data_IF_823002590721
#
_entry.id   IF_823002590721
#
_cell.length_a   1.000
_cell.length_b   1.000
_cell.length_c   1.000
_cell.angle_alpha   90.00
_cell.angle_beta   90.00
_cell.angle_gamma   90.00
#
_symmetry.space_group_name_H-M   'P 1'
#
loop_
_entity.id
_entity.type
_entity.pdbx_description
1 polymer ?
#
# COMPACT_ATOMS: atom_id res chain seq x y z
N UNK A 1 18.90 58.15 10.47
CA UNK A 1 18.62 56.75 10.36
C UNK A 1 17.35 56.54 11.13
N UNK A 2 17.78 56.15 12.62
CA UNK A 2 16.82 55.60 13.31
C UNK A 2 15.80 56.70 14.16
N UNK A 3 15.78 57.72 14.29
CA UNK A 3 15.29 59.27 14.31
C UNK A 3 14.70 59.26 13.33
N UNK A 4 14.80 59.46 11.75
CA UNK A 4 14.20 59.28 10.63
C UNK A 4 13.54 58.28 9.86
N UNK A 5 13.63 56.88 10.77
CA UNK A 5 12.54 55.83 10.99
C UNK A 5 11.87 56.09 12.25
N UNK A 6 11.62 56.74 13.11
CA UNK A 6 10.82 57.29 13.93
C UNK A 6 9.78 58.02 13.76
N UNK A 7 10.12 59.13 13.05
CA UNK A 7 9.41 60.06 12.52
C UNK A 7 8.03 59.80 11.91
N UNK A 8 7.64 58.54 11.53
CA UNK A 8 6.78 58.13 10.08
C UNK A 8 6.03 56.52 10.76
N UNK A 9 6.45 55.92 11.19
CA UNK A 9 5.50 54.33 11.82
C UNK A 9 4.90 54.53 12.99
N UNK A 10 3.81 53.78 13.01
CA UNK A 10 2.92 53.17 14.49
C UNK A 10 3.54 51.82 14.45
N UNK A 11 4.05 51.36 13.91
CA UNK A 11 4.67 49.81 13.88
C UNK A 11 5.98 50.06 13.13
N UNK A 12 6.54 49.24 14.11
CA UNK A 12 8.39 48.79 13.23
C UNK A 12 8.27 47.55 12.53
N UNK A 13 9.26 47.72 11.47
CA UNK A 13 8.97 45.96 10.49
C UNK A 13 10.63 45.81 11.33
N UNK A 14 10.57 44.18 11.62
CA UNK A 14 11.63 43.34 12.30
C UNK A 14 12.38 42.52 11.84
N UNK A 15 12.20 42.57 9.95
CA UNK A 15 12.20 41.16 9.31
C UNK A 15 14.01 41.01 9.39
N UNK A 16 14.99 41.58 9.53
CA UNK A 16 16.07 41.42 9.88
C UNK A 16 17.24 41.00 11.59
N UNK A 17 18.13 40.41 11.37
CA UNK A 17 19.08 40.50 12.45
C UNK A 17 19.53 41.94 13.06
N UNK A 18 19.47 42.17 14.28
CA UNK A 18 19.63 43.20 15.01
C UNK A 18 21.10 43.57 15.37
N UNK A 19 21.28 44.05 15.20
CA UNK A 19 22.77 44.78 15.16
C UNK A 19 23.03 45.56 17.07
N UNK A 20 23.32 44.86 17.75
CA UNK A 20 23.60 45.36 19.00
C UNK A 20 24.99 46.17 19.20
N UNK A 21 25.55 46.12 18.17
CA UNK A 21 26.90 47.05 18.44
C UNK A 21 26.97 48.18 18.41
N UNK A 22 26.14 49.10 17.46
CA UNK A 22 25.81 49.70 16.97
C UNK A 22 24.81 50.77 18.12
N UNK A 23 24.05 49.91 18.70
CA UNK A 23 23.26 50.42 19.46
C UNK A 23 23.76 50.31 21.23
N UNK A 24 24.72 49.53 21.33
CA UNK A 24 25.40 49.35 22.93
C UNK A 24 26.47 50.85 22.68
N UNK A 25 27.04 50.93 21.89
CA UNK A 25 27.67 52.12 21.63
C UNK A 25 27.51 53.59 22.04
N UNK A 26 25.83 53.40 21.39
CA UNK A 26 25.53 54.96 21.54
C UNK A 26 24.59 54.50 22.81
N UNK A 27 24.24 53.61 23.64
CA UNK A 27 23.86 53.50 25.08
C UNK A 27 25.34 53.87 26.16
N UNK A 28 26.15 53.38 25.68
CA UNK A 28 27.17 53.91 26.32
C UNK A 28 27.82 55.38 26.28
N UNK A 29 27.32 56.16 25.23
CA UNK A 29 28.11 57.36 25.13
C UNK A 29 27.49 58.23 26.07
N UNK A 30 25.74 58.35 26.01
CA UNK A 30 24.77 58.38 27.06
C UNK A 30 25.66 58.58 28.71
N UNK A 31 25.48 57.66 29.05
CA UNK A 31 26.35 57.11 29.90
C UNK A 31 27.40 57.81 30.74
N UNK A 32 28.58 58.35 29.15
CA UNK A 32 29.21 59.05 29.79
C UNK A 32 28.95 60.46 29.30
N UNK A 33 28.19 61.39 28.39
CA UNK A 33 27.52 62.70 28.68
C UNK A 33 26.97 62.90 29.96
N UNK A 34 25.99 62.12 30.81
CA UNK A 34 25.91 62.46 31.88
C UNK A 34 26.74 63.08 33.37
N UNK A 35 28.12 62.40 32.67
CA UNK A 35 29.15 62.90 33.34
C UNK A 35 29.49 64.72 33.08
N UNK A 36 29.08 64.92 32.22
CA UNK A 36 29.43 66.45 31.37
C UNK A 36 28.15 67.41 32.00
N UNK A 37 28.68 69.05 31.74
CA UNK A 37 27.41 69.59 32.28
C UNK A 37 26.72 70.02 31.07
N UNK A 38 25.28 70.58 31.95
CA UNK A 38 24.56 70.89 30.57
C UNK A 38 24.57 71.76 29.22
N UNK A 39 24.50 70.79 28.25
CA UNK A 39 24.40 71.59 27.19
C UNK A 39 24.06 71.14 25.98
N UNK A 40 23.87 71.57 25.07
CA UNK A 40 22.88 71.01 23.80
C UNK A 40 23.08 69.90 22.86
N UNK A 41 24.39 69.58 23.07
CA UNK A 41 24.42 67.60 22.83
C UNK A 41 24.35 66.95 23.45
N UNK A 42 24.52 67.55 25.48
CA UNK A 42 23.55 66.35 25.72
C UNK A 42 22.01 66.23 25.46
N UNK A 43 21.47 67.42 25.76
CA UNK A 43 20.43 67.06 25.36
C UNK A 43 19.68 66.57 24.25
N UNK A 44 20.17 66.91 23.22
CA UNK A 44 20.49 66.17 21.95
C UNK A 44 20.77 64.63 22.08
N UNK A 45 21.88 63.92 22.79
CA UNK A 45 22.11 62.17 23.29
C UNK A 45 21.31 61.98 24.26
N UNK A 46 20.54 62.31 24.97
CA UNK A 46 19.44 62.32 25.72
C UNK A 46 17.96 61.73 25.07
N UNK A 47 17.70 62.40 24.36
CA UNK A 47 16.49 62.66 23.35
C UNK A 47 16.62 61.20 22.21
N UNK A 48 17.84 61.57 22.13
CA UNK A 48 18.00 60.56 21.04
C UNK A 48 18.30 58.83 21.10
N UNK A 49 18.87 58.81 22.68
CA UNK A 49 19.26 57.68 23.24
C UNK A 49 17.61 56.95 23.69
N UNK A 50 17.03 57.97 24.40
CA UNK A 50 15.67 57.63 24.70
C UNK A 50 14.97 56.91 23.52
N UNK A 51 14.98 57.38 22.03
CA UNK A 51 14.15 56.92 21.15
C UNK A 51 14.59 55.30 20.43
N UNK A 52 16.38 55.47 20.72
CA UNK A 52 17.01 53.97 20.39
C UNK A 52 16.46 52.56 21.72
N UNK A 53 16.46 53.59 23.00
CA UNK A 53 16.12 52.81 24.10
C UNK A 53 14.30 52.01 24.08
N UNK A 54 13.64 52.74 23.63
CA UNK A 54 12.62 52.41 23.15
C UNK A 54 12.40 51.28 21.82
N UNK A 55 13.29 51.49 20.51
CA UNK A 55 12.90 50.28 19.62
C UNK A 55 13.51 49.20 20.25
N UNK A 56 15.03 49.45 21.36
CA UNK A 56 15.01 47.77 21.78
C UNK A 56 14.33 47.26 22.37
N UNK A 57 13.71 47.84 23.23
CA UNK A 57 12.37 47.24 23.91
C UNK A 57 11.40 46.62 23.05
N UNK A 58 10.92 47.67 22.03
CA UNK A 58 10.35 46.96 20.94
C UNK A 58 10.88 45.82 20.70
N UNK A 59 11.84 45.61 20.01
CA UNK A 59 12.74 44.70 19.20
C UNK A 59 12.58 43.29 20.57
N UNK A 60 12.44 43.75 21.23
CA UNK A 60 12.74 42.46 22.59
C UNK A 60 11.26 41.88 23.15
N UNK A 61 10.23 42.65 22.96
CA UNK A 61 8.75 42.23 22.94
C UNK A 61 8.71 41.43 21.60
N UNK A 62 8.95 42.25 20.27
CA UNK A 62 8.82 41.17 19.16
C UNK A 62 9.43 39.59 19.15
N UNK A 63 10.51 40.33 19.44
CA UNK A 63 11.31 38.85 19.55
C UNK A 63 11.06 37.53 20.54
N UNK A 64 10.55 37.93 21.44
CA UNK A 64 9.84 37.11 22.58
C UNK A 64 8.37 36.40 22.12
N UNK A 65 7.74 37.48 21.23
CA UNK A 65 6.54 37.26 20.73
C UNK A 65 6.90 35.73 19.74
N UNK A 66 8.10 36.14 18.90
CA UNK A 66 7.80 35.65 17.42
C UNK A 66 8.92 34.24 17.93
N UNK A 67 9.67 34.04 19.30
CA UNK A 67 10.17 32.71 19.99
C UNK A 67 9.11 32.08 20.96
N UNK A 68 7.66 32.59 21.10
CA UNK A 68 7.09 32.03 21.49
C UNK A 68 6.00 31.28 20.34
N UNK A 69 5.71 32.14 19.70
CA UNK A 69 5.21 31.56 18.47
C UNK A 69 5.76 30.59 17.53
N UNK A 70 7.05 30.13 17.56
CA UNK A 70 8.23 29.43 16.35
C UNK A 70 8.41 28.03 17.60
N UNK A 71 8.39 28.09 19.23
CA UNK A 71 8.32 27.30 20.00
C UNK A 71 6.84 26.34 19.81
N UNK A 72 6.04 27.35 19.71
CA UNK A 72 4.07 26.19 19.52
C UNK A 72 4.14 25.89 18.47
N UNK A 73 5.14 26.14 17.55
CA UNK A 73 4.50 25.50 16.39
C UNK A 73 5.68 24.01 16.17
N UNK A 74 6.60 24.46 16.45
CA UNK A 74 7.95 23.22 16.87
C UNK A 74 7.08 22.05 17.39
N UNK A 75 6.57 22.47 18.27
CA UNK A 75 5.79 21.20 19.29
C UNK A 75 4.37 20.45 18.55
N UNK A 76 4.13 21.08 17.46
CA UNK A 76 2.95 20.28 16.58
C UNK A 76 3.76 20.08 15.56
N UNK A 77 3.21 18.29 15.74
CA UNK A 77 4.19 17.58 14.19
C UNK A 77 3.38 17.42 13.10
N UNK A 78 2.19 17.89 12.91
CA UNK A 78 1.14 18.37 11.90
C UNK A 78 1.30 19.47 11.36
N UNK A 79 2.17 20.86 11.48
CA UNK A 79 2.47 21.95 11.24
C UNK A 79 2.91 21.97 9.75
N UNK A 80 2.32 23.09 9.08
CA UNK A 80 2.75 23.34 7.50
C UNK A 80 3.79 23.83 7.58
N UNK A 81 4.99 22.80 7.09
CA UNK A 81 5.96 23.39 6.59
C UNK A 81 6.91 22.28 7.53
N UNK A 82 6.55 21.42 8.17
CA UNK A 82 6.84 20.85 9.48
C UNK A 82 7.66 21.49 10.56
N UNK A 83 7.85 20.79 11.77
CA UNK A 83 8.27 21.28 13.27
C UNK A 83 9.52 21.38 13.21
N UNK A 84 10.61 20.71 12.45
CA UNK A 84 12.21 20.92 12.32
C UNK A 84 12.66 22.21 11.31
N UNK A 85 11.56 23.44 10.94
CA UNK A 85 11.68 24.38 9.88
C UNK A 85 11.68 25.53 11.24
N UNK A 86 10.71 25.38 11.90
CA UNK A 86 9.93 26.12 13.12
C UNK A 86 11.38 25.84 14.23
N UNK A 87 11.47 24.82 14.20
CA UNK A 87 12.69 24.31 15.94
C UNK A 87 14.20 24.88 15.12
N UNK A 88 14.33 24.87 13.89
CA UNK A 88 15.49 25.43 13.50
C UNK A 88 15.50 27.01 13.86
N UNK A 89 14.52 27.78 13.53
CA UNK A 89 14.18 29.30 13.40
C UNK A 89 13.93 29.81 14.72
N UNK A 90 13.63 28.92 15.56
CA UNK A 90 13.73 29.18 16.91
C UNK A 90 14.50 28.94 17.78
N UNK A 91 15.78 28.15 17.16
CA UNK A 91 17.18 28.16 17.51
C UNK A 91 18.01 29.39 17.32
N UNK A 92 17.69 29.80 15.96
CA UNK A 92 18.53 30.92 15.43
C UNK A 92 18.07 32.10 16.19
N UNK A 93 16.68 32.39 17.21
CA UNK A 93 16.19 33.67 17.30
C UNK A 93 17.11 33.33 18.63
N UNK A 94 16.82 32.43 19.11
CA UNK A 94 17.40 32.44 20.88
C UNK A 94 18.91 32.51 20.57
N UNK A 95 20.08 31.86 19.86
CA UNK A 95 21.24 32.44 19.87
C UNK A 95 21.67 33.57 19.64
N UNK A 96 20.27 34.56 18.43
CA UNK A 96 20.34 35.36 18.81
C UNK A 96 20.16 36.36 19.95
N UNK A 97 19.40 36.01 20.32
CA UNK A 97 19.14 36.62 22.22
C UNK A 97 20.14 36.46 23.30
N UNK A 98 20.54 35.00 22.93
CA UNK A 98 22.26 34.75 24.09
C UNK A 98 23.43 35.54 23.42
N UNK A 99 23.58 35.66 22.33
CA UNK A 99 25.19 37.01 21.37
C UNK A 99 24.28 38.25 22.28
N UNK A 100 23.30 38.38 22.26
CA UNK A 100 23.33 39.98 22.64
C UNK A 100 23.83 40.65 24.01
N UNK A 101 24.62 38.92 24.74
CA UNK A 101 25.24 39.48 26.23
C UNK A 101 26.57 40.14 25.80
N UNK A 102 27.15 40.44 24.16
CA UNK A 102 28.19 40.91 24.66
C UNK A 102 28.18 42.07 24.23
N UNK A 103 26.78 42.88 24.47
CA UNK A 103 26.15 44.28 24.24
C UNK A 103 25.68 44.43 25.69
N UNK A 104 25.92 44.55 26.99
CA UNK A 104 25.11 44.36 28.30
C UNK A 104 24.19 45.33 28.44
N UNK A 105 24.07 46.81 28.08
CA UNK A 105 23.34 47.17 28.09
C UNK A 105 21.95 47.43 27.30
N UNK A 106 22.17 46.78 25.80
CA UNK A 106 21.10 46.13 24.74
C UNK A 106 20.57 45.04 25.58
N UNK A 107 21.60 43.99 26.50
CA UNK A 107 21.22 42.61 26.91
C UNK A 107 20.11 43.07 28.00
N UNK A 108 20.31 44.37 28.51
CA UNK A 108 19.63 44.63 29.69
C UNK A 108 18.62 45.54 29.52
N UNK A 109 18.29 45.90 28.19
CA UNK A 109 17.28 46.92 27.80
C UNK A 109 15.69 45.82 27.21
N UNK A 110 16.41 44.32 26.25
CA UNK A 110 15.63 43.31 26.37
C UNK A 110 15.24 42.11 27.26
N UNK A 111 15.76 42.35 28.12
CA UNK A 111 15.73 41.88 30.06
C UNK A 111 16.16 40.13 29.59
N UNK A 112 17.19 40.04 28.84
CA UNK A 112 17.71 39.32 28.07
C UNK A 112 18.33 37.61 29.31
N UNK A 113 18.60 38.06 30.23
CA UNK A 113 19.06 37.28 31.26
C UNK A 113 17.73 36.29 31.85
N UNK A 114 16.60 37.10 32.26
CA UNK A 114 15.20 36.62 32.51
C UNK A 114 15.00 36.06 31.47
N UNK A 115 15.00 36.40 30.39
CA UNK A 115 13.92 35.87 29.36
C UNK A 115 14.76 34.48 28.97
N UNK A 116 16.32 34.42 28.84
CA UNK A 116 16.76 32.92 28.37
C UNK A 116 16.56 32.00 29.65
N UNK A 117 16.80 32.41 30.69
CA UNK A 117 16.49 31.54 32.06
C UNK A 117 14.90 31.13 31.71
N UNK A 118 13.92 31.58 30.95
CA UNK A 118 12.34 31.68 31.35
C UNK A 118 12.69 30.51 29.93
N UNK A 119 13.33 30.35 28.72
CA UNK A 119 12.89 29.41 27.72
C UNK A 119 14.17 28.50 28.19
N UNK A 120 14.88 28.47 28.64
CA UNK A 120 15.92 27.42 29.06
C UNK A 120 14.91 26.33 30.20
N UNK A 121 14.24 26.94 30.46
CA UNK A 121 13.24 26.42 31.62
C UNK A 121 12.02 25.19 31.32
N UNK A 122 11.37 26.56 30.09
CA UNK A 122 10.22 26.05 28.73
C UNK A 122 10.81 24.68 28.71
N UNK A 123 11.91 24.57 27.80
CA UNK A 123 12.75 23.47 26.95
C UNK A 123 12.64 22.15 28.03
N UNK A 124 13.26 22.69 29.36
CA UNK A 124 13.59 21.62 30.20
C UNK A 124 12.32 20.71 30.54
N UNK A 125 11.23 21.54 30.66
CA UNK A 125 9.74 21.43 30.71
C UNK A 125 9.38 20.01 29.70
N UNK A 126 9.31 20.63 28.54
CA UNK A 126 8.96 20.16 27.43
C UNK A 126 9.99 18.75 27.01
N UNK A 127 10.79 18.86 27.55
CA UNK A 127 11.74 17.62 27.58
C UNK A 127 11.29 16.47 28.63
N UNK A 128 10.99 16.92 29.65
CA UNK A 128 10.44 16.02 30.90
C UNK A 128 8.95 15.87 30.16
N UNK A 129 8.16 16.22 29.55
CA UNK A 129 6.83 16.22 29.32
C UNK A 129 7.05 14.96 28.32
N UNK A 130 7.82 15.29 26.95
CA UNK A 130 8.19 14.27 25.79
C UNK A 130 8.35 13.21 26.05
N UNK A 131 9.31 12.87 27.42
CA UNK A 131 9.83 11.33 27.57
C UNK A 131 8.84 10.66 28.35
N UNK A 132 7.89 11.51 29.23
CA UNK A 132 7.04 10.52 30.13
C UNK A 132 6.16 10.35 28.40
N UNK A 133 5.57 11.12 27.89
CA UNK A 133 4.41 10.96 27.00
C UNK A 133 4.91 9.85 25.87
N UNK A 134 6.39 10.20 24.95
CA UNK A 134 7.17 8.77 24.68
C UNK A 134 6.98 7.16 25.41
N UNK A 135 7.25 7.30 26.42
CA UNK A 135 7.58 6.15 27.30
C UNK A 135 6.00 5.84 27.68
N UNK A 136 4.85 6.57 27.54
CA UNK A 136 3.21 6.06 27.79
C UNK A 136 2.98 5.31 26.21
N UNK A 137 3.64 6.42 25.16
CA UNK A 137 2.85 5.55 23.91
C UNK A 137 3.54 4.38 23.91
N UNK A 138 5.03 4.28 24.30
CA UNK A 138 5.81 3.14 23.74
C UNK A 138 5.05 1.55 24.37
N UNK A 139 4.99 2.21 26.18
CA UNK A 139 4.73 1.04 27.00
C UNK A 139 2.97 0.69 26.51
N UNK A 140 2.54 1.34 26.02
CA UNK A 140 0.80 0.98 25.20
C UNK A 140 0.63 0.40 24.12
N UNK A 141 1.67 0.25 23.69
CA UNK A 141 2.00 0.35 21.89
C UNK A 141 1.53 0.75 20.54
N UNK A 142 1.20 1.90 21.17
CA UNK A 142 0.74 3.49 20.24
C UNK A 142 1.85 4.01 19.13
N UNK A 143 2.15 3.18 18.73
CA UNK A 143 3.63 2.96 17.40
C UNK A 143 2.96 4.59 17.14
N UNK A 144 1.79 5.07 16.36
CA UNK A 144 1.63 6.27 15.94
C UNK A 144 1.95 7.60 16.67
N UNK A 145 1.08 6.97 17.53
CA UNK A 145 0.97 8.84 18.65
C UNK A 145 3.09 8.53 18.72
N UNK A 146 3.68 7.49 18.96
CA UNK A 146 5.24 7.23 19.66
C UNK A 146 5.51 8.11 18.15
N UNK A 147 5.60 7.98 17.11
CA UNK A 147 6.23 8.40 15.72
C UNK A 147 5.72 9.85 15.19
N UNK A 148 4.27 10.37 15.94
CA UNK A 148 4.16 11.86 15.85
C UNK A 148 5.06 12.80 16.51
N UNK A 149 5.31 12.40 17.86
CA UNK A 149 5.85 12.60 18.98
C UNK A 149 7.55 12.56 18.79
N UNK A 150 8.09 11.35 17.87
CA UNK A 150 9.35 11.58 17.32
C UNK A 150 9.73 12.91 16.67
N UNK A 151 9.12 13.00 15.44
CA UNK A 151 9.19 13.66 14.49
C UNK A 151 9.17 15.09 15.42
N UNK A 152 8.78 15.53 16.42
CA UNK A 152 8.84 16.85 17.32
C UNK A 152 9.75 16.67 18.20
N UNK A 153 10.40 15.66 19.08
CA UNK A 153 11.47 15.64 19.67
C UNK A 153 13.05 15.31 18.83
N UNK A 154 13.08 15.16 17.43
CA UNK A 154 14.22 14.97 16.69
C UNK A 154 13.79 16.48 16.25
N UNK A 155 12.88 17.57 15.80
CA UNK A 155 12.79 19.05 15.45
C UNK A 155 14.03 19.39 16.58
N UNK A 156 13.18 19.41 17.85
CA UNK A 156 13.05 20.50 18.81
C UNK A 156 14.90 19.28 19.23
N UNK A 157 15.58 18.73 19.15
CA UNK A 157 17.10 18.33 18.84
C UNK A 157 17.84 19.69 18.47
N UNK A 158 17.56 20.09 17.81
CA UNK A 158 18.46 21.62 17.71
C UNK A 158 18.45 22.31 19.05
N UNK A 159 17.54 22.51 19.92
CA UNK A 159 17.73 23.46 21.12
C UNK A 159 18.75 22.55 21.94
N UNK A 160 19.19 21.42 21.88
CA UNK A 160 20.07 20.87 22.88
C UNK A 160 21.53 21.69 22.93
N UNK A 161 21.92 22.20 21.96
CA UNK A 161 22.87 23.52 22.48
C UNK A 161 22.60 24.32 23.22
N UNK A 162 21.59 25.08 23.15
CA UNK A 162 20.99 25.82 23.69
C UNK A 162 21.25 25.94 25.83
N UNK A 163 21.00 24.57 25.68
CA UNK A 163 21.61 23.89 26.90
C UNK A 163 22.88 23.11 27.38
N UNK A 164 23.65 23.23 26.14
CA UNK A 164 24.87 22.39 26.19
C UNK A 164 24.85 21.10 27.20
N UNK A 165 23.11 20.36 26.71
CA UNK A 165 23.70 18.64 26.80
C UNK A 165 22.73 18.24 25.35
N UNK A 166 22.13 16.96 25.27
CA UNK A 166 22.03 16.39 24.18
C UNK A 166 21.04 15.56 24.72
N UNK A 167 20.03 15.86 25.69
CA UNK A 167 18.66 15.25 25.74
C UNK A 167 17.91 14.69 25.29
N UNK A 168 17.34 16.04 24.20
CA UNK A 168 16.08 15.39 23.13
C UNK A 168 16.84 14.42 22.14
N UNK A 169 17.89 14.23 21.53
CA UNK A 169 19.06 13.63 20.79
C UNK A 169 19.22 12.31 21.05
N UNK A 170 19.29 12.06 22.68
CA UNK A 170 19.34 11.05 23.08
C UNK A 170 17.76 10.42 22.95
N UNK A 171 17.06 10.88 23.86
CA UNK A 171 15.62 10.36 23.87
C UNK A 171 15.09 10.01 22.44
N UNK A 172 15.66 10.72 21.53
CA UNK A 172 14.96 10.62 19.73
C UNK A 172 15.83 9.59 19.55
N UNK A 173 17.02 8.53 20.49
CA UNK A 173 17.59 7.97 19.54
C UNK A 173 16.85 6.39 20.30
N UNK A 174 16.67 6.85 21.72
CA UNK A 174 16.28 5.94 22.55
C UNK A 174 15.18 5.09 21.93
N UNK A 175 13.78 6.02 21.83
CA UNK A 175 13.02 5.48 20.95
C UNK A 175 12.67 5.48 19.47
N UNK A 176 13.83 6.06 18.69
CA UNK A 176 13.71 5.38 17.46
C UNK A 176 13.97 3.48 17.20
N UNK A 177 14.61 3.00 18.18
CA UNK A 177 15.18 1.31 17.69
C UNK A 177 13.93 1.01 17.87
N UNK A 178 13.29 0.94 18.32
CA UNK A 178 12.00 0.46 18.54
C UNK A 178 11.09 0.56 17.17
N UNK A 179 10.70 1.79 16.77
CA UNK A 179 10.10 2.13 15.93
C UNK A 179 10.52 1.07 14.32
N UNK A 180 11.99 1.55 14.29
CA UNK A 180 12.91 0.89 13.32
C UNK A 180 12.76 -0.51 13.52
N UNK A 181 12.67 -1.23 14.25
CA UNK A 181 12.66 -2.89 14.82
C UNK A 181 10.85 -3.11 14.13
N UNK A 182 9.91 -2.51 14.81
CA UNK A 182 8.64 -2.70 14.47
C UNK A 182 8.28 -1.82 12.36
N UNK A 183 9.26 -1.21 11.93
CA UNK A 183 9.56 -1.44 10.56
C UNK A 183 9.78 -2.62 9.79
N UNK A 184 11.30 -2.70 10.92
CA UNK A 184 11.62 -4.02 9.80
C UNK A 184 10.43 -5.40 9.83
N UNK A 185 10.00 -5.53 10.94
CA UNK A 185 9.33 -6.72 11.42
C UNK A 185 8.02 -6.38 10.39
N UNK A 186 7.23 -5.25 9.94
CA UNK A 186 6.15 -4.98 9.17
C UNK A 186 7.09 -5.32 7.76
N UNK A 187 8.24 -5.33 7.16
CA UNK A 187 8.88 -5.75 5.76
C UNK A 187 8.47 -6.84 5.77
N UNK A 188 8.93 -7.81 6.58
CA UNK A 188 9.41 -9.24 6.36
C UNK A 188 7.87 -9.94 6.53
N UNK A 189 7.02 -9.45 7.02
CA UNK A 189 5.37 -9.78 7.28
C UNK A 189 5.37 -9.89 5.95
N UNK A 190 5.33 -8.18 5.12
CA UNK A 190 5.09 -8.32 3.16
C UNK A 190 5.78 -9.29 2.44
N UNK A 191 7.43 -9.09 2.71
CA UNK A 191 7.91 -10.18 1.79
C UNK A 191 7.50 -11.33 1.74
N UNK A 192 7.07 -11.87 3.44
CA UNK A 192 6.67 -13.39 3.56
C UNK A 192 5.56 -13.50 3.01
N UNK A 193 4.23 -12.63 2.87
CA UNK A 193 2.88 -12.85 2.52
C UNK A 193 3.49 -12.85 1.22
N UNK A 194 3.74 -12.32 0.27
CA UNK A 194 4.11 -11.92 -1.14
C UNK A 194 4.93 -13.26 -1.52
N UNK A 195 5.92 -13.80 -1.15
CA UNK A 195 6.04 -15.07 -1.20
C UNK A 195 4.96 -16.62 -1.40
N UNK A 196 4.48 -16.52 -0.47
CA UNK A 196 3.08 -17.02 0.01
C UNK A 196 2.25 -16.76 -0.65
N UNK A 197 2.25 -15.64 -1.81
CA UNK A 197 1.10 -15.19 -2.89
C UNK A 197 0.04 -14.88 -2.12
N UNK A 198 -0.02 -14.71 -0.65
CA UNK A 198 -1.10 -14.10 0.37
C UNK A 198 -1.16 -12.48 0.38
N UNK A 199 -1.72 -11.78 -1.04
CA UNK A 199 -1.39 -10.25 -1.42
C UNK A 199 -2.59 -9.61 -0.18
N UNK A 200 -3.82 -10.39 0.16
CA UNK A 200 -4.30 -9.79 1.62
C UNK A 200 -3.60 -9.34 2.57
N UNK A 201 -2.74 -10.18 2.87
CA UNK A 201 -2.06 -9.60 4.29
C UNK A 201 -0.95 -8.65 3.49
N UNK A 202 -0.53 -8.57 2.88
CA UNK A 202 0.99 -8.24 2.03
C UNK A 202 0.25 -6.43 1.96
N UNK A 203 -1.16 -6.72 1.50
CA UNK A 203 -1.34 -5.09 1.01
C UNK A 203 -1.75 -4.83 2.65
N UNK A 204 -2.88 -5.40 3.61
CA UNK A 204 -3.03 -4.63 5.04
C UNK A 204 -1.77 -4.11 5.54
N UNK A 205 -0.88 -5.25 5.43
CA UNK A 205 0.53 -5.03 6.48
C UNK A 205 1.51 -3.86 5.54
N UNK A 206 0.91 -3.70 4.45
CA UNK A 206 1.47 -2.27 3.95
C UNK A 206 1.19 -1.14 4.10
N UNK A 207 -0.34 -1.23 4.51
CA UNK A 207 -1.53 0.11 4.67
C UNK A 207 -0.70 0.46 6.23
N UNK A 208 -0.45 -0.53 6.57
CA UNK A 208 -0.30 -0.48 8.42
C UNK A 208 1.40 0.29 8.25
N UNK A 209 2.09 0.43 7.86
CA UNK A 209 3.55 0.82 7.62
C UNK A 209 3.87 2.16 7.58
N UNK A 210 3.32 3.17 8.27
CA UNK A 210 3.44 4.59 8.37
C UNK A 210 4.91 4.93 8.42
N UNK A 211 5.58 4.34 7.35
CA UNK A 211 6.96 4.93 7.09
C UNK A 211 6.56 5.79 5.89
N UNK A 212 6.39 6.94 5.74
CA UNK A 212 6.48 8.09 4.69
C UNK A 212 7.76 8.53 4.46
N UNK A 213 8.59 8.72 3.66
CA UNK A 213 8.77 7.29 2.78
C UNK A 213 9.26 6.35 2.99
N UNK A 214 8.40 4.93 2.67
CA UNK A 214 9.42 3.83 2.76
C UNK A 214 10.60 3.37 2.81
N UNK A 215 11.40 2.98 3.56
CA UNK A 215 13.21 2.74 3.23
C UNK A 215 12.82 2.16 1.88
N UNK A 216 13.90 3.10 1.29
CA UNK A 216 14.14 3.09 -0.63
C UNK A 216 14.49 1.80 -0.78
N UNK A 217 15.50 1.20 0.21
CA UNK A 217 15.72 -0.56 0.12
C UNK A 217 14.56 -1.52 0.57
N UNK A 218 13.73 -1.13 1.26
CA UNK A 218 13.00 -2.44 1.71
C UNK A 218 11.67 -2.14 0.48
N UNK A 219 11.47 -0.86 0.32
CA UNK A 219 10.74 -0.56 -1.06
C UNK A 219 11.03 -1.47 -2.37
N UNK A 220 12.20 -0.89 -2.80
CA UNK A 220 12.71 -1.83 -3.73
C UNK A 220 12.79 -3.25 -3.59
N UNK A 221 12.67 -4.02 -2.61
CA UNK A 221 12.80 -5.22 -2.73
C UNK A 221 11.69 -5.80 -2.45
N UNK A 222 10.21 -5.12 -2.48
CA UNK A 222 9.29 -5.57 -1.91
C UNK A 222 8.13 -5.18 -3.08
N UNK A 223 8.67 -4.00 -4.39
CA UNK A 223 8.63 -4.31 -5.41
C UNK A 223 8.64 -5.16 -6.42
N UNK A 224 10.70 -5.81 -6.50
CA UNK A 224 10.86 -6.80 -7.31
C UNK A 224 10.59 -8.31 -6.58
N UNK A 225 9.95 -8.56 -5.61
CA UNK A 225 9.31 -10.05 -5.29
C UNK A 225 8.04 -9.60 -4.99
N UNK A 226 6.92 -8.35 -5.45
CA UNK A 226 5.60 -8.53 -6.32
C UNK A 226 5.75 -9.04 -7.43
N UNK A 227 6.59 -8.15 -8.15
CA UNK A 227 6.22 -8.84 -9.47
C UNK A 227 7.11 -9.70 -9.75
N UNK A 228 8.06 -10.29 -9.31
CA UNK A 228 8.51 -11.56 -9.74
C UNK A 228 7.53 -13.16 -8.95
N UNK A 229 6.56 -12.53 -8.05
CA UNK A 229 5.85 -13.49 -7.82
C UNK A 229 4.25 -13.54 -8.70
N UNK A 230 4.33 -11.96 -8.65
CA UNK A 230 3.27 -12.41 -9.76
C UNK A 230 3.22 -12.42 -11.30
N UNK A 231 4.52 -12.24 -11.76
CA UNK A 231 4.81 -12.66 -12.86
C UNK A 231 4.86 -14.45 -13.02
N UNK A 232 5.76 -14.97 -12.07
CA UNK A 232 5.23 -16.42 -11.72
C UNK A 232 4.21 -17.17 -11.74
N UNK A 233 3.47 -16.29 -11.14
CA UNK A 233 1.84 -17.29 -10.43
C UNK A 233 0.83 -17.01 -11.89
N UNK A 234 1.32 -15.73 -12.70
CA UNK A 234 1.02 -15.65 -13.93
C UNK A 234 1.03 -16.87 -14.91
N UNK A 235 2.68 -17.02 -14.99
CA UNK A 235 3.39 -18.40 -15.95
C UNK A 235 2.40 -19.74 -15.73
N UNK A 236 2.79 -20.26 -14.03
CA UNK A 236 2.23 -20.61 -13.69
C UNK A 236 0.87 -21.24 -14.00
N UNK A 237 -0.29 -19.98 -13.48
CA UNK A 237 -1.49 -20.12 -14.08
C UNK A 237 -1.64 -20.77 -15.93
N UNK A 238 -0.63 -20.35 -16.81
CA UNK A 238 -0.81 -20.13 -18.17
C UNK A 238 -0.27 -21.80 -18.23
N UNK A 239 0.29 -22.07 -17.94
CA UNK A 239 1.48 -23.98 -18.17
C UNK A 239 -0.08 -24.89 -17.10
N UNK A 240 -0.34 -24.53 -16.26
CA UNK A 240 -1.46 -25.19 -15.75
C UNK A 240 -2.56 -25.24 -16.86
N UNK A 241 -3.20 -24.14 -17.61
CA UNK A 241 -4.40 -24.25 -18.54
C UNK A 241 -3.71 -24.79 -19.64
N UNK A 242 -2.62 -24.89 -20.23
CA UNK A 242 -2.26 -25.20 -21.54
C UNK A 242 -2.06 -26.78 -21.14
N UNK A 243 -1.96 -27.01 -20.02
CA UNK A 243 -1.84 -28.90 -19.34
C UNK A 243 -3.20 -29.41 -20.27
N UNK A 244 -4.23 -29.12 -19.62
CA UNK A 244 -5.66 -29.50 -20.40
C UNK A 244 -5.96 -29.65 -21.65
N UNK A 245 -5.16 -29.11 -22.97
CA UNK A 245 -5.08 -29.02 -24.28
C UNK A 245 -4.94 -31.01 -24.51
N UNK A 246 -6.15 -31.53 -24.69
CA UNK A 246 -6.44 -32.87 -25.34
C UNK A 246 -6.35 -33.70 -24.08
N UNK A 247 -7.20 -33.33 -22.79
CA UNK A 247 -7.18 -34.12 -21.61
C UNK A 247 -8.45 -33.96 -21.39
N UNK A 248 -9.29 -33.29 -21.46
CA UNK A 248 -10.50 -33.09 -20.83
C UNK A 248 -11.65 -33.81 -21.18
N UNK A 249 -11.36 -33.72 -22.72
CA UNK A 249 -12.68 -34.94 -23.52
C UNK A 249 -12.03 -36.60 -23.30
N UNK A 250 -10.76 -36.93 -22.91
CA UNK A 250 -10.45 -38.27 -22.70
C UNK A 250 -10.51 -38.77 -20.94
N UNK A 251 -11.11 -37.85 -20.10
CA UNK A 251 -11.27 -37.63 -18.91
C UNK A 251 -9.84 -37.96 -17.93
N UNK A 252 -8.94 -37.34 -18.17
CA UNK A 252 -7.46 -37.38 -17.79
C UNK A 252 -6.98 -36.37 -16.59
N UNK A 253 -8.20 -35.50 -16.33
CA UNK A 253 -8.45 -34.12 -16.22
C UNK A 253 -7.97 -34.56 -14.17
N UNK A 254 -7.30 -33.27 -14.13
CA UNK A 254 -6.89 -34.28 -12.42
C UNK A 254 -7.54 -32.48 -11.48
N UNK A 255 -8.77 -33.00 -11.20
CA UNK A 255 -9.52 -32.36 -10.33
C UNK A 255 -8.85 -30.79 -9.54
N UNK A 256 -7.77 -30.80 -8.91
CA UNK A 256 -6.32 -30.74 -7.88
C UNK A 256 -6.23 -29.29 -8.80
N UNK A 257 -5.49 -29.64 -10.59
CA UNK A 257 -5.37 -28.70 -11.50
C UNK A 257 -6.50 -27.23 -11.81
N UNK A 258 -7.49 -27.88 -11.40
CA UNK A 258 -8.67 -26.45 -12.16
C UNK A 258 -8.82 -26.11 -10.55
N UNK A 259 -8.97 -26.44 -9.63
CA UNK A 259 -8.48 -26.18 -8.43
C UNK A 259 -7.86 -25.07 -8.40
N UNK A 260 -6.62 -25.18 -8.29
CA UNK A 260 -5.23 -24.18 -8.61
C UNK A 260 -5.23 -23.32 -9.64
N UNK A 261 -5.80 -23.36 -10.59
CA UNK A 261 -6.51 -22.39 -11.47
C UNK A 261 -7.25 -21.80 -11.27
N UNK A 262 -8.12 -21.38 -10.86
CA UNK A 262 -9.10 -20.81 -10.26
C UNK A 262 -8.50 -19.94 -8.63
N UNK A 263 -7.77 -20.69 -7.82
CA UNK A 263 -7.25 -20.43 -6.97
C UNK A 263 -5.95 -18.86 -7.45
N UNK A 264 -4.97 -19.07 -8.51
CA UNK A 264 -4.24 -18.41 -8.67
C UNK A 264 -4.41 -17.58 -8.91
N UNK A 265 -6.33 -17.25 -9.88
CA UNK A 265 -6.99 -15.64 -10.55
C UNK A 265 -7.57 -15.27 -9.29
N UNK A 266 -7.63 -16.10 -8.57
CA UNK A 266 -8.15 -14.93 -7.37
C UNK A 266 -7.07 -14.35 -6.41
N UNK A 267 -6.17 -15.02 -6.70
CA UNK A 267 -4.93 -14.43 -6.00
C UNK A 267 -4.61 -12.99 -6.91
N UNK A 268 -4.22 -13.27 -8.06
CA UNK A 268 -4.25 -11.98 -9.23
C UNK A 268 -5.20 -10.98 -8.75
N UNK A 269 -6.00 -11.19 -8.50
CA UNK A 269 -7.73 -10.52 -8.18
C UNK A 269 -7.41 -9.34 -7.14
N UNK A 270 -7.04 -10.46 -5.92
CA UNK A 270 -6.97 -9.56 -5.20
C UNK A 270 -5.61 -8.80 -4.70
N UNK A 271 -4.54 -8.77 -5.30
CA UNK A 271 -3.10 -8.06 -6.06
C UNK A 271 -4.03 -6.91 -6.84
N UNK A 272 -4.86 -7.09 -7.35
CA UNK A 272 -5.15 -6.24 -8.62
C UNK A 272 -5.92 -4.99 -7.57
N UNK A 273 -7.34 -5.53 -6.64
CA UNK A 273 -7.79 -4.82 -5.44
C UNK A 273 -7.43 -3.73 -4.96
N UNK A 274 -6.23 -3.91 -4.38
CA UNK A 274 -5.34 -3.04 -3.75
C UNK A 274 -4.58 -2.36 -4.27
N UNK A 275 -4.63 -0.66 -3.96
CA UNK A 275 -4.39 0.23 -4.55
C UNK A 275 -2.38 0.31 -4.23
N UNK A 276 -2.63 0.25 -2.66
CA UNK A 276 -1.15 0.41 -2.43
C UNK A 276 -0.11 -0.66 -2.97
N UNK A 277 -0.58 -1.88 -3.05
CA UNK A 277 0.52 -3.29 -4.00
C UNK A 277 0.37 -2.62 -5.50
N UNK A 278 -0.62 -2.30 -6.11
CA UNK A 278 -0.70 -1.81 -7.62
C UNK A 278 0.15 -0.56 -7.64
N UNK A 279 0.60 0.67 -7.11
CA UNK A 279 1.39 1.53 -7.06
C UNK A 279 2.85 1.00 -6.95
N UNK A 280 3.18 -0.28 -6.65
CA UNK A 280 4.43 -0.89 -6.43
C UNK A 280 4.69 -1.37 -7.74
N UNK A 281 3.79 -1.66 -8.83
CA UNK A 281 4.08 -2.43 -9.97
C UNK A 281 4.39 -1.50 -11.08
N UNK A 282 5.21 -1.92 -11.80
CA UNK A 282 5.85 -0.88 -13.14
C UNK A 282 4.78 -0.72 -14.25
N UNK A 283 4.56 -0.26 -14.96
CA UNK A 283 3.57 0.15 -15.54
C UNK A 283 3.28 -1.68 -17.27
N UNK A 284 4.72 -2.01 -17.22
CA UNK A 284 4.46 -3.38 -18.02
C UNK A 284 3.56 -4.45 -17.25
N UNK A 285 4.35 -4.81 -15.77
CA UNK A 285 2.99 -5.54 -15.40
C UNK A 285 1.77 -5.60 -14.59
N UNK A 286 1.54 -4.28 -14.44
CA UNK A 286 0.25 -3.65 -14.31
C UNK A 286 -0.68 -4.03 -15.87
N UNK A 287 -0.40 -3.63 -16.75
CA UNK A 287 -0.83 -4.02 -17.52
C UNK A 287 -1.04 -5.48 -18.21
N UNK A 288 0.05 -6.24 -18.29
CA UNK A 288 -0.18 -7.61 -18.05
C UNK A 288 -0.92 -8.39 -16.97
N UNK A 289 -1.00 -7.75 -16.06
CA UNK A 289 -2.28 -8.21 -15.15
C UNK A 289 -3.74 -7.74 -15.24
N UNK A 290 -3.68 -6.58 -15.91
CA UNK A 290 -5.38 -6.50 -16.06
C UNK A 290 -5.75 -7.18 -17.21
N UNK A 291 -4.97 -7.61 -17.83
CA UNK A 291 -5.10 -8.75 -19.59
C UNK A 291 -5.27 -9.66 -19.11
N UNK A 292 -4.80 -10.43 -18.04
CA UNK A 292 -4.63 -11.90 -17.83
C UNK A 292 -5.70 -12.86 -17.56
N UNK A 293 -6.60 -12.21 -17.23
CA UNK A 293 -7.98 -12.99 -17.27
C UNK A 293 -8.56 -13.67 -18.53
N UNK A 294 -8.72 -11.80 -18.79
CA UNK A 294 -9.31 -12.06 -20.48
C UNK A 294 -8.42 -13.31 -20.93
N UNK A 295 -6.64 -12.98 -21.65
CA UNK A 295 -5.75 -14.00 -22.03
C UNK A 295 -6.09 -15.23 -21.37
N UNK A 296 -6.66 -15.68 -20.01
CA UNK A 296 -7.03 -17.11 -19.87
C UNK A 296 -8.36 -17.43 -20.15
N UNK A 297 -9.65 -17.11 -20.33
CA UNK A 297 -10.52 -16.91 -20.86
C UNK A 297 -10.74 -17.69 -22.01
N UNK A 298 -9.49 -16.71 -23.22
CA UNK A 298 -9.44 -17.25 -24.48
C UNK A 298 -8.66 -18.50 -24.55
N UNK A 299 -7.73 -18.81 -23.69
CA UNK A 299 -6.65 -19.84 -24.54
C UNK A 299 -8.25 -21.19 -23.56
N UNK A 300 -8.55 -21.07 -22.40
CA UNK A 300 -9.62 -21.61 -22.14
C UNK A 300 -10.69 -22.02 -22.92
N UNK A 301 -11.46 -20.97 -23.59
CA UNK A 301 -12.18 -21.15 -24.35
C UNK A 301 -12.18 -21.99 -26.01
N UNK A 302 -11.08 -21.84 -26.30
CA UNK A 302 -10.40 -22.55 -27.59
C UNK A 302 -9.82 -23.91 -27.06
N UNK A 303 -9.83 -24.71 -25.67
CA UNK A 303 -9.68 -25.71 -25.29
C UNK A 303 -10.43 -26.43 -25.62
N UNK A 304 -11.43 -25.91 -24.82
CA UNK A 304 -12.94 -26.37 -24.90
C UNK A 304 -13.55 -26.73 -26.16
N UNK A 305 -13.55 -25.49 -27.06
CA UNK A 305 -13.82 -25.70 -28.43
C UNK A 305 -13.33 -26.73 -29.23
N UNK A 306 -12.11 -26.91 -29.43
CA UNK A 306 -11.41 -27.99 -29.62
C UNK A 306 -11.98 -29.29 -29.36
N UNK A 307 -11.94 -29.77 -27.50
CA UNK A 307 -12.50 -30.59 -26.90
C UNK A 307 -13.92 -30.67 -27.79
N UNK A 308 -14.89 -30.02 -27.97
CA UNK A 308 -16.34 -30.37 -28.82
C UNK A 308 -15.91 -30.90 -30.09
N UNK A 309 -15.35 -30.28 -31.00
CA UNK A 309 -14.60 -30.89 -32.16
C UNK A 309 -14.44 -32.23 -31.79
N UNK A 310 -13.48 -32.55 -31.39
CA UNK A 310 -13.24 -34.43 -30.74
C UNK A 310 -14.39 -35.07 -30.89
N UNK A 311 -15.68 -34.15 -29.79
CA UNK A 311 -17.00 -35.50 -29.50
C UNK A 311 -17.38 -35.08 -30.21
N UNK A 312 -17.59 -34.46 -31.64
CA UNK A 312 -18.01 -34.38 -33.02
C UNK A 312 -17.58 -35.46 -33.63
N UNK A 313 -16.26 -35.57 -34.00
CA UNK A 313 -15.70 -36.59 -34.64
C UNK A 313 -15.95 -38.03 -33.95
N UNK A 314 -16.06 -38.12 -32.62
CA UNK A 314 -16.12 -39.44 -31.87
C UNK A 314 -18.04 -39.69 -31.91
N UNK A 315 -18.83 -38.87 -32.30
CA UNK A 315 -19.95 -38.96 -33.00
C UNK A 315 -20.22 -39.48 -34.51
N UNK A 316 -19.27 -38.77 -35.59
CA UNK A 316 -19.65 -39.42 -36.81
C UNK A 316 -18.91 -40.57 -36.68
N UNK A 317 -17.95 -41.41 -35.85
CA UNK A 317 -17.36 -42.80 -36.04
C UNK A 317 -18.33 -43.89 -35.32
N UNK A 318 -19.60 -43.52 -34.63
CA UNK A 318 -20.16 -43.90 -33.90
C UNK A 318 -19.81 -44.27 -32.70
N UNK A 319 -19.04 -43.60 -32.34
CA UNK A 319 -18.47 -44.24 -30.57
C UNK A 319 -19.07 -43.30 -30.13
N UNK A 320 -20.07 -43.95 -29.29
CA UNK A 320 -21.10 -42.89 -28.65
C UNK A 320 -20.71 -42.81 -27.10
N UNK A 321 -20.19 -43.53 -26.52
CA UNK A 321 -19.52 -43.64 -25.35
C UNK A 321 -18.77 -42.61 -24.97
N UNK A 322 -17.53 -42.56 -25.54
CA UNK A 322 -16.45 -41.42 -25.84
C UNK A 322 -17.01 -40.47 -25.81
N UNK A 323 -18.19 -39.88 -26.42
CA UNK A 323 -18.65 -39.06 -27.25
C UNK A 323 -19.53 -38.39 -25.37
N UNK A 324 -19.90 -39.39 -24.86
CA UNK A 324 -21.19 -39.20 -23.81
C UNK A 324 -19.73 -38.76 -22.73
N UNK A 325 -19.07 -39.58 -22.22
CA UNK A 325 -18.12 -39.42 -20.99
C UNK A 325 -17.44 -38.19 -21.40
N UNK A 326 -16.88 -38.16 -22.44
CA UNK A 326 -16.28 -36.34 -23.08
C UNK A 326 -17.15 -35.07 -22.77
N UNK A 327 -18.45 -35.05 -22.88
CA UNK A 327 -19.26 -34.69 -23.09
C UNK A 327 -19.63 -34.53 -21.20
N UNK A 328 -19.93 -35.14 -21.02
CA UNK A 328 -19.30 -35.28 -19.09
C UNK A 328 -17.93 -34.51 -18.57
N UNK A 329 -17.23 -34.88 -18.95
CA UNK A 329 -16.09 -34.24 -18.61
C UNK A 329 -15.52 -32.83 -18.53
N UNK A 330 -15.86 -32.49 -19.96
CA UNK A 330 -16.30 -30.98 -20.88
C UNK A 330 -16.98 -30.00 -19.57
N UNK A 331 -18.22 -30.46 -19.67
CA UNK A 331 -19.03 -30.23 -18.45
C UNK A 331 -18.56 -29.82 -17.21
N UNK A 332 -18.32 -30.67 -16.80
CA UNK A 332 -17.27 -30.67 -15.09
C UNK A 332 -16.09 -29.45 -15.13
N UNK A 333 -15.78 -29.22 -16.07
CA UNK A 333 -14.26 -28.40 -16.14
C UNK A 333 -15.00 -26.96 -16.55
N UNK A 334 -15.82 -26.73 -16.99
CA UNK A 334 -17.20 -25.60 -17.44
C UNK A 334 -17.15 -25.57 -15.99
N UNK A 335 -18.10 -25.88 -15.25
CA UNK A 335 -18.63 -26.06 -14.03
C UNK A 335 -17.77 -25.00 -13.08
N UNK A 336 -16.52 -26.13 -12.98
CA UNK A 336 -15.25 -25.60 -11.98
C UNK A 336 -15.03 -24.34 -12.46
N UNK A 337 -14.59 -23.76 -13.35
CA UNK A 337 -14.41 -22.58 -14.41
C UNK A 337 -15.48 -21.60 -14.36
N UNK A 338 -16.42 -21.92 -14.01
CA UNK A 338 -17.92 -20.68 -13.93
C UNK A 338 -17.19 -19.40 -13.30
N UNK A 339 -17.57 -18.54 -14.16
CA UNK A 339 -16.67 -17.01 -13.85
C UNK A 339 -15.60 -16.56 -14.28
N UNK A 340 -15.04 -17.45 -14.62
CA UNK A 340 -13.34 -17.25 -15.36
C UNK A 340 -13.92 -17.57 -16.84
N UNK A 341 -14.33 -18.50 -17.58
CA UNK A 341 -14.82 -18.78 -18.67
C UNK A 341 -16.59 -17.55 -18.98
N UNK A 342 -15.83 -16.26 -19.70
CA UNK A 342 -17.66 -16.14 -19.92
C UNK A 342 -17.82 -16.43 -21.66
N UNK A 343 -16.99 -16.98 -22.85
CA UNK A 343 -17.22 -16.66 -23.89
C UNK A 343 -18.69 -17.87 -24.62
N UNK A 344 -19.52 -16.74 -25.10
CA UNK A 344 -21.25 -17.04 -25.66
C UNK A 344 -21.01 -18.01 -26.58
N UNK A 345 -19.50 -17.93 -27.09
CA UNK A 345 -19.61 -19.56 -28.31
C UNK A 345 -19.11 -20.74 -27.87
N UNK A 346 -18.37 -20.78 -26.45
CA UNK A 346 -18.17 -21.87 -25.74
C UNK A 346 -19.99 -22.90 -25.29
N UNK A 347 -20.67 -21.31 -24.86
CA UNK A 347 -22.03 -21.90 -24.35
C UNK A 347 -23.10 -22.56 -25.49
N UNK A 348 -22.72 -21.84 -26.59
CA UNK A 348 -23.63 -22.19 -27.52
C UNK A 348 -23.28 -23.38 -27.87
N UNK A 349 -21.94 -23.51 -28.45
CA UNK A 349 -21.46 -25.04 -29.03
C UNK A 349 -21.61 -25.99 -27.85
N UNK A 350 -21.61 -25.85 -26.84
CA UNK A 350 -21.91 -26.55 -25.99
C UNK A 350 -23.12 -27.49 -26.12
N UNK A 351 -24.20 -26.65 -26.07
CA UNK A 351 -26.24 -26.57 -26.38
C UNK A 351 -25.84 -27.46 -27.80
N UNK A 352 -24.75 -26.85 -28.88
CA UNK A 352 -25.63 -27.61 -29.94
C UNK A 352 -24.70 -28.68 -29.76
N UNK A 353 -23.92 -28.96 -29.43
CA UNK A 353 -23.20 -30.76 -29.50
C UNK A 353 -23.74 -31.95 -28.32
N UNK A 354 -24.68 -30.68 -27.32
CA UNK A 354 -25.30 -31.63 -26.50
C UNK A 354 -27.07 -32.20 -27.06
N UNK A 355 -27.20 -31.62 -28.26
CA UNK A 355 -28.57 -31.42 -28.89
C UNK A 355 -28.20 -32.32 -30.00
N UNK A 356 -27.10 -32.51 -30.86
CA UNK A 356 -26.49 -33.16 -31.68
C UNK A 356 -26.43 -35.07 -30.88
N UNK A 357 -26.03 -35.01 -29.82
CA UNK A 357 -25.90 -35.65 -28.96
C UNK A 357 -27.15 -37.15 -28.84
N UNK A 358 -27.72 -36.41 -28.35
CA UNK A 358 -29.84 -36.61 -28.31
C UNK A 358 -30.37 -36.49 -29.33
N UNK A 359 -29.95 -35.91 -30.47
CA UNK A 359 -30.65 -36.07 -31.62
C UNK A 359 -30.37 -37.80 -31.55
N UNK A 360 -29.20 -37.93 -32.26
CA UNK A 360 -28.18 -39.08 -32.59
C UNK A 360 -28.87 -40.48 -31.64
N UNK A 361 -28.78 -40.19 -30.50
CA UNK A 361 -29.40 -41.22 -29.72
C UNK A 361 -31.07 -41.35 -29.91
N UNK A 362 -31.68 -40.53 -30.34
CA UNK A 362 -33.20 -40.83 -30.49
C UNK A 362 -33.56 -41.13 -32.29
N UNK A 363 -32.80 -41.20 -33.32
CA UNK A 363 -32.53 -41.53 -34.43
C UNK A 363 -31.71 -43.01 -34.78
N UNK A 364 -31.11 -43.62 -34.13
CA UNK A 364 -30.55 -44.50 -34.19
C UNK A 364 -31.96 -46.05 -34.32
N UNK A 365 -32.72 -45.63 -33.40
CA UNK A 365 -33.67 -46.50 -33.60
C UNK A 365 -34.21 -46.64 -35.23
N UNK A 366 -34.25 -45.90 -36.06
CA UNK A 366 -34.85 -45.37 -37.32
C UNK A 366 -34.37 -45.37 -38.39
N UNK A 367 -32.30 -45.59 -38.19
CA UNK A 367 -31.61 -45.37 -39.12
C UNK A 367 -31.17 -46.63 -39.41
N UNK A 368 -31.00 -48.06 -38.23
CA UNK A 368 -30.82 -49.14 -38.54
C UNK A 368 -31.52 -50.14 -38.54
N UNK A 369 -30.94 -51.49 -39.44
CA UNK A 369 -31.58 -52.67 -39.77
C UNK A 369 -30.98 -53.56 -38.09
N UNK A 370 -32.40 -53.55 -37.31
CA UNK A 370 -32.20 -54.24 -35.95
C UNK A 370 -32.05 -55.85 -35.92
N UNK A 371 -31.91 -56.35 -37.50
CA UNK A 371 -31.63 -57.65 -37.47
C UNK A 371 -30.33 -58.16 -36.77
N UNK A 372 -29.29 -57.55 -36.86
CA UNK A 372 -27.77 -58.15 -36.37
C UNK A 372 -27.35 -56.87 -34.80
N UNK A 373 -28.35 -57.04 -33.94
CA UNK A 373 -28.09 -56.30 -32.61
C UNK A 373 -26.22 -56.48 -32.03
N UNK A 374 -25.82 -57.47 -32.36
CA UNK A 374 -24.31 -58.09 -32.24
C UNK A 374 -23.60 -56.90 -32.48
N UNK A 375 -23.58 -56.07 -33.70
CA UNK A 375 -22.45 -55.07 -34.14
C UNK A 375 -22.88 -54.14 -32.94
N UNK A 376 -23.75 -53.68 -32.36
CA UNK A 376 -23.55 -52.68 -31.62
C UNK A 376 -23.42 -52.95 -29.92
N UNK A 377 -22.68 -54.13 -29.61
CA UNK A 377 -22.58 -54.42 -28.23
C UNK A 377 -21.02 -54.39 -28.22
N UNK A 378 -20.17 -53.66 -29.43
CA UNK A 378 -18.72 -53.76 -28.91
C UNK A 378 -18.50 -52.10 -28.20
N UNK A 379 -20.10 -51.25 -28.31
CA UNK A 379 -19.70 -49.74 -27.84
C UNK A 379 -20.60 -49.21 -27.71
N UNK A 380 -21.71 -49.81 -27.00
CA UNK A 380 -23.17 -48.89 -26.62
C UNK A 380 -23.37 -47.57 -25.99
N UNK A 381 -23.65 -46.72 -26.49
CA UNK A 381 -23.97 -45.36 -25.10
C UNK A 381 -24.83 -45.97 -24.18
N UNK A 382 -24.46 -45.80 -23.36
CA UNK A 382 -25.12 -46.24 -21.65
C UNK A 382 -27.07 -45.74 -21.63
N UNK A 383 -27.32 -44.71 -22.13
CA UNK A 383 -28.27 -44.19 -21.96
C UNK A 383 -29.39 -45.05 -23.32
N UNK A 384 -28.54 -45.35 -23.98
CA UNK A 384 -29.09 -46.18 -25.58
C UNK A 384 -29.69 -47.65 -25.07
N UNK A 385 -28.64 -48.63 -24.18
CA UNK A 385 -29.12 -49.52 -23.93
C UNK A 385 -30.60 -49.47 -22.54
N UNK A 386 -30.73 -48.78 -22.27
CA UNK A 386 -31.64 -48.68 -20.85
C UNK A 386 -33.24 -48.31 -22.06
N UNK A 387 -32.86 -47.12 -22.80
CA UNK A 387 -34.03 -46.72 -23.95
C UNK A 387 -34.31 -47.74 -24.96
N UNK A 388 -33.33 -48.72 -25.59
CA UNK A 388 -33.50 -50.17 -26.28
C UNK A 388 -34.09 -51.20 -25.33
N UNK A 389 -33.54 -51.43 -24.18
CA UNK A 389 -34.34 -51.92 -23.14
C UNK A 389 -35.80 -51.81 -22.69
N UNK A 390 -36.21 -50.85 -22.79
CA UNK A 390 -37.13 -50.40 -22.77
C UNK A 390 -38.60 -50.59 -23.80
N UNK A 391 -37.98 -50.13 -24.96
CA UNK A 391 -38.94 -51.02 -26.60
C UNK A 391 -38.45 -52.10 -26.72
N UNK A 392 -37.68 -52.92 -26.18
CA UNK A 392 -37.74 -54.11 -27.13
C UNK A 392 -39.20 -54.63 -25.74
N UNK A 393 -39.16 -54.14 -24.05
CA UNK A 393 -40.13 -54.56 -23.68
C UNK A 393 -41.49 -54.03 -24.05
N UNK A 394 -41.41 -53.54 -24.85
CA UNK A 394 -42.82 -52.89 -25.64
C UNK A 394 -43.09 -53.68 -27.31
N UNK A 395 -42.26 -54.16 -27.59
CA UNK A 395 -42.24 -54.41 -28.80
C UNK A 395 -41.79 -56.23 -29.04
N UNK A 396 -42.70 -57.37 -28.97
CA UNK A 396 -41.94 -58.29 -28.92
C UNK A 396 -41.20 -58.92 -30.01
N UNK A 397 -41.29 -58.14 -31.13
CA UNK A 397 -40.31 -58.34 -32.26
C UNK A 397 -38.81 -58.56 -32.40
N UNK A 398 -38.39 -57.92 -30.98
CA UNK A 398 -37.16 -57.64 -30.39
C UNK A 398 -36.46 -58.29 -29.06
N UNK A 399 -36.99 -59.53 -29.41
CA UNK A 399 -35.86 -60.82 -28.65
C UNK A 399 -34.21 -61.10 -28.60
N UNK A 400 -34.11 -60.42 -27.64
CA UNK A 400 -32.50 -60.55 -28.00
C UNK A 400 -32.00 -62.41 -27.93
N UNK A 401 -31.06 -62.78 -29.07
CA UNK A 401 -30.48 -64.31 -29.14
C UNK A 401 -30.00 -64.33 -28.04
N UNK A 402 -30.10 -65.89 -27.29
CA UNK A 402 -29.92 -66.25 -25.91
C UNK A 402 -28.43 -66.32 -25.63
N UNK A 403 -27.64 -66.25 -26.30
CA UNK A 403 -26.42 -66.12 -25.94
C UNK A 403 -25.30 -65.66 -25.45
N UNK A 404 -25.91 -64.50 -24.98
CA UNK A 404 -25.20 -63.53 -24.12
C UNK A 404 -25.64 -62.87 -22.86
N UNK A 405 -27.06 -63.61 -22.23
CA UNK A 405 -27.30 -63.44 -21.32
C UNK A 405 -26.59 -63.96 -20.35
N UNK A 406 -25.22 -64.66 -20.59
CA UNK A 406 -24.46 -65.38 -19.43
C UNK A 406 -23.55 -64.68 -19.30
N UNK A 407 -22.64 -63.90 -20.42
CA UNK A 407 -21.51 -62.80 -20.23
C UNK A 407 -22.13 -61.15 -19.49
N UNK A 408 -23.58 -61.37 -19.37
CA UNK A 408 -24.07 -60.16 -18.63
C UNK A 408 -24.51 -60.08 -17.40
N UNK A 409 -24.31 -61.28 -17.04
CA UNK A 409 -24.46 -61.87 -15.61
C UNK A 409 -22.90 -61.12 -14.55
N UNK A 410 -21.87 -61.14 -15.75
CA UNK A 410 -20.43 -61.05 -15.06
C UNK A 410 -19.67 -59.67 -15.10
N UNK A 411 -20.42 -58.78 -15.24
CA UNK A 411 -20.06 -57.21 -15.76
C UNK A 411 -21.41 -56.58 -14.66
#
# INVERSE_FOLDING_TARGET
IISEREKNKQTYDFSGRFDGSIANNALLYVIQCEKVGDTQVKRTAIETNGILQKYIIEYGHFLNQEIARLYQNAQNSEVEGGPLQYAHELNVRLEELSSLKIFPEVFDCVKGVETIAHWQRKVTDCYVTSNRTMEQHHSRGESENLRKQLVVVHALSCLDRLRGDTRFSDLYIKYQSGINQDLREGYKIILSAVSAYNYATAGITLSDIDDQPLNHKAKRQIEHDLQSSLVKLMKDTKWKVHWLYGKIEIGAINDTQIEEIVANIEKMRTALNQCNLMDLLDEKTKRDLNNFQDEIDKILSDIILKGFTSIETYMNNDNFTEAEEGMVHIGKVQLALTGIITSQEVINKSNEVREKLNNLAMDLPNKNDFSDVDKYFERPPKELLAKLKQVSTSRPQYTPRPQYSQAYQAL
#
